data_IF_148622811038
#
_entry.id   IF_148622811038
#
_cell.length_a   1.000
_cell.length_b   1.000
_cell.length_c   1.000
_cell.angle_alpha   90.00
_cell.angle_beta   90.00
_cell.angle_gamma   90.00
#
_symmetry.space_group_name_H-M   'P 1'
#
loop_
_entity.id
_entity.type
_entity.pdbx_description
1 polymer ?
#
# COMPACT_ATOMS: atom_id res chain seq x y z
N UNK A 1 -22.95 0.04 -3.89
CA UNK A 1 -21.46 -1.00 -4.33
C UNK A 1 -20.61 0.49 -4.55
N UNK A 2 -20.62 1.31 -5.41
CA UNK A 2 -19.47 2.62 -5.40
C UNK A 2 -18.89 3.13 -4.12
N UNK A 3 -20.45 3.75 -3.23
CA UNK A 3 -19.71 3.93 -2.41
C UNK A 3 -18.79 3.00 -1.30
N UNK A 4 -18.27 1.98 -0.97
CA UNK A 4 -17.85 1.36 -0.51
C UNK A 4 -16.36 0.52 -0.76
N UNK A 5 -16.35 0.83 -2.40
CA UNK A 5 -14.81 0.98 -3.28
C UNK A 5 -14.51 2.33 -3.61
N UNK A 6 -14.79 3.08 -3.06
CA UNK A 6 -14.22 4.47 -3.03
C UNK A 6 -13.75 4.61 -1.45
N UNK A 7 -14.65 4.26 -0.36
CA UNK A 7 -14.08 3.84 1.09
C UNK A 7 -12.65 3.28 0.85
N UNK A 8 -12.34 2.07 0.28
CA UNK A 8 -11.47 1.13 -0.34
C UNK A 8 -10.53 2.19 -0.59
N UNK A 9 -10.61 2.73 -1.16
CA UNK A 9 -9.75 3.66 -2.18
C UNK A 9 -9.06 4.55 -1.17
N UNK A 10 -10.11 5.38 -0.68
CA UNK A 10 -9.41 6.36 0.21
C UNK A 10 -8.55 5.84 1.42
N UNK A 11 -9.17 4.57 1.99
CA UNK A 11 -8.35 3.76 3.08
C UNK A 11 -7.16 3.70 2.31
N UNK A 12 -6.87 2.93 1.24
CA UNK A 12 -5.69 2.42 0.64
C UNK A 12 -4.58 3.58 0.27
N UNK A 13 -5.34 4.99 -0.28
CA UNK A 13 -4.50 5.78 -0.31
C UNK A 13 -4.27 6.46 0.95
N UNK A 14 -4.38 6.46 1.69
CA UNK A 14 -4.02 7.11 3.19
C UNK A 14 -2.73 6.11 3.50
N UNK A 15 -3.21 4.98 3.72
CA UNK A 15 -2.37 3.63 4.29
C UNK A 15 -1.09 3.98 3.65
N UNK A 16 -1.29 3.81 2.35
CA UNK A 16 0.29 3.78 1.47
C UNK A 16 0.70 5.24 2.06
N UNK A 17 0.59 6.30 2.13
CA UNK A 17 1.09 7.32 3.12
C UNK A 17 1.51 7.56 3.82
N UNK A 18 1.20 6.49 5.11
CA UNK A 18 1.12 6.57 5.98
C UNK A 18 2.22 5.33 6.28
N UNK A 19 2.63 4.42 5.41
CA UNK A 19 3.53 3.08 4.85
C UNK A 19 5.04 3.82 4.43
N UNK A 20 4.57 4.95 3.87
CA UNK A 20 5.92 5.59 3.63
C UNK A 20 6.70 6.02 4.59
N UNK A 21 5.97 6.82 5.59
CA UNK A 21 6.82 7.00 6.71
C UNK A 21 6.62 6.03 7.86
N UNK A 22 6.20 4.71 7.58
CA UNK A 22 6.03 3.40 9.06
C UNK A 22 7.71 3.26 8.57
N UNK A 23 7.84 2.64 7.05
CA UNK A 23 9.18 2.28 6.50
C UNK A 23 10.29 2.76 6.74
N UNK A 24 10.22 4.05 6.52
CA UNK A 24 11.36 4.76 6.96
C UNK A 24 11.55 4.70 8.54
N UNK A 25 10.96 5.08 9.78
CA UNK A 25 11.00 4.70 10.91
C UNK A 25 11.24 3.33 11.23
N UNK A 26 11.14 2.33 10.55
CA UNK A 26 11.04 0.86 10.98
C UNK A 26 12.76 0.60 10.38
N UNK A 27 13.24 1.41 9.10
CA UNK A 27 14.76 1.19 9.01
C UNK A 27 15.21 1.74 10.23
N UNK A 28 14.85 3.19 10.58
CA UNK A 28 15.65 3.50 11.62
C UNK A 28 15.92 3.01 12.86
N UNK A 29 15.03 2.17 12.92
CA UNK A 29 15.01 1.33 14.50
C UNK A 29 15.51 0.32 14.03
N UNK A 30 15.45 -0.80 12.98
CA UNK A 30 16.18 -2.19 12.43
C UNK A 30 17.73 -1.65 11.76
N UNK A 31 17.97 -0.52 12.01
CA UNK A 31 19.54 -0.09 10.80
C UNK A 31 20.89 -0.38 11.32
N UNK A 32 20.67 -0.76 12.99
CA UNK A 32 21.91 -0.97 13.83
C UNK A 32 21.93 -2.77 14.05
N UNK A 33 21.46 -3.71 13.69
CA UNK A 33 21.74 -5.01 14.63
C UNK A 33 21.32 -6.31 13.33
N UNK A 34 20.23 -6.41 13.02
CA UNK A 34 19.77 -7.45 12.23
C UNK A 34 19.53 -7.60 10.91
N UNK A 35 20.01 -8.48 10.22
CA UNK A 35 19.64 -8.96 9.22
C UNK A 35 18.38 -8.88 8.38
N UNK A 36 17.64 -10.03 7.98
CA UNK A 36 16.66 -10.72 6.94
C UNK A 36 15.74 -10.75 8.21
N UNK A 37 14.99 -10.49 9.21
CA UNK A 37 13.81 -10.28 9.67
C UNK A 37 12.75 -8.80 9.73
N UNK A 38 13.47 -8.08 8.57
CA UNK A 38 12.31 -7.05 8.30
C UNK A 38 11.13 -7.17 7.57
N UNK A 39 11.29 -7.79 7.08
CA UNK A 39 10.39 -8.35 5.90
C UNK A 39 8.71 -8.66 7.03
N UNK A 40 8.46 -9.16 8.36
CA UNK A 40 7.63 -9.68 8.89
C UNK A 40 7.02 -8.17 9.68
N UNK A 41 7.53 -7.14 9.91
CA UNK A 41 6.64 -5.72 10.71
C UNK A 41 6.24 -5.10 8.96
N UNK A 42 7.20 -5.05 8.22
CA UNK A 42 6.63 -4.50 6.76
C UNK A 42 5.23 -5.36 6.40
N UNK A 43 5.38 -6.91 6.30
CA UNK A 43 4.34 -7.08 5.99
C UNK A 43 3.06 -7.22 7.20
N UNK A 44 3.51 -7.46 8.54
CA UNK A 44 2.40 -7.24 9.73
C UNK A 44 1.58 -5.89 9.53
N UNK A 45 2.18 -4.67 9.50
CA UNK A 45 1.52 -3.86 9.24
C UNK A 45 0.06 -3.78 8.45
N UNK A 46 0.42 -4.21 6.95
CA UNK A 46 -0.49 -4.23 6.28
C UNK A 46 -1.83 -4.96 5.91
N UNK A 47 -1.43 -5.86 7.23
CA UNK A 47 -2.59 -6.96 7.79
C UNK A 47 -3.76 -5.88 8.38
N UNK A 48 -3.68 -5.26 8.93
CA UNK A 48 -4.27 -4.07 9.52
C UNK A 48 -5.11 -3.08 8.44
N UNK A 49 -4.64 -2.95 7.99
CA UNK A 49 -5.64 -1.93 6.46
C UNK A 49 -6.62 -3.61 6.18
N UNK A 50 -5.84 -4.32 5.58
CA UNK A 50 -6.60 -5.50 4.58
C UNK A 50 -7.59 -6.40 5.10
N UNK A 51 -7.05 -6.81 6.75
CA UNK A 51 -8.29 -7.22 7.59
C UNK A 51 -9.87 -6.64 7.84
N UNK A 52 -9.63 -5.65 8.36
CA UNK A 52 -11.09 -4.77 8.04
C UNK A 52 -11.48 -4.47 6.97
N UNK A 53 -10.60 -4.13 6.14
CA UNK A 53 -11.41 -4.27 5.03
C UNK A 53 -11.87 -5.87 3.93
N UNK A 54 -11.80 -7.14 4.48
CA UNK A 54 -12.13 -7.92 4.01
C UNK A 54 -12.85 -8.19 4.85
N UNK A 55 -13.32 -8.36 6.23
CA UNK A 55 -14.34 -8.20 7.33
C UNK A 55 -15.59 -7.28 6.57
N UNK A 56 -15.20 -6.43 6.31
CA UNK A 56 -16.33 -5.19 6.05
C UNK A 56 -16.87 -5.83 4.68
N UNK A 57 -16.47 -5.74 3.94
CA UNK A 57 -16.71 -6.37 2.39
C UNK A 57 -17.67 -7.62 2.77
N UNK A 58 -17.09 -8.66 3.64
CA UNK A 58 -17.85 -9.76 3.50
C UNK A 58 -19.06 -10.00 3.76
N UNK A 59 -18.77 -9.11 5.47
CA UNK A 59 -20.48 -9.00 5.95
C UNK A 59 -20.99 -7.88 4.98
N UNK A 60 -20.95 -6.88 4.16
CA UNK A 60 -21.99 -6.36 3.24
C UNK A 60 -22.45 -6.85 1.91
N UNK A 61 -21.63 -7.83 1.51
CA UNK A 61 -21.63 -8.52 0.30
C UNK A 61 -22.20 -9.55 0.53
N UNK A 62 -21.85 -10.38 1.71
CA UNK A 62 -21.57 -11.83 1.83
C UNK A 62 -20.86 -12.82 0.79
N UNK A 63 -19.88 -11.99 0.01
CA UNK A 63 -18.97 -12.99 -0.71
C UNK A 63 -18.07 -12.79 -0.21
N UNK A 64 -17.10 -14.18 -0.65
CA UNK A 64 -15.99 -14.19 -0.11
C UNK A 64 -14.95 -13.64 -1.67
N UNK A 65 -14.64 -13.72 -2.20
CA UNK A 65 -14.66 -13.23 -3.35
C UNK A 65 -14.88 -11.92 -3.74
N UNK A 66 -15.72 -11.26 -3.48
CA UNK A 66 -15.57 -9.65 -3.18
C UNK A 66 -15.10 -9.17 -2.39
N UNK A 67 -14.62 -9.96 -0.85
CA UNK A 67 -13.76 -9.51 0.17
C UNK A 67 -12.20 -9.71 -0.37
N UNK A 68 -11.50 -10.91 -0.99
CA UNK A 68 -10.42 -11.02 -1.92
C UNK A 68 -10.26 -9.68 -2.75
N UNK A 69 -11.34 -9.63 -3.81
CA UNK A 69 -11.13 -8.70 -4.80
C UNK A 69 -10.64 -7.16 -3.92
N UNK A 70 -11.78 -7.10 -3.02
CA UNK A 70 -11.34 -5.31 -2.25
C UNK A 70 -10.41 -5.18 -1.34
N UNK A 71 -9.89 -6.66 -1.02
CA UNK A 71 -8.56 -6.57 -0.64
C UNK A 71 -7.44 -6.43 -1.39
N UNK A 72 -7.18 -6.87 -2.55
CA UNK A 72 -6.27 -7.17 -3.59
C UNK A 72 -6.41 -5.19 -3.97
N UNK A 73 -7.65 -5.15 -4.13
CA UNK A 73 -7.55 -3.68 -4.82
C UNK A 73 -6.97 -2.83 -3.69
N UNK A 74 -7.14 -2.79 -2.44
CA UNK A 74 -7.26 -1.71 -1.76
C UNK A 74 -5.21 -1.79 -1.41
N UNK A 75 -4.67 -3.15 -0.93
CA UNK A 75 -3.43 -3.32 -0.97
C UNK A 75 -2.70 -2.88 -2.37
N UNK A 76 -3.34 -2.67 -3.94
CA UNK A 76 -2.59 -2.19 -4.71
C UNK A 76 -2.73 -0.82 -5.01
N UNK A 77 -3.81 -0.53 -4.07
CA UNK A 77 -4.36 1.56 -4.15
C UNK A 77 -2.87 1.79 -3.29
N UNK A 78 -2.52 1.18 -2.18
CA UNK A 78 -1.53 1.69 -1.04
C UNK A 78 0.06 1.79 -2.02
N UNK A 79 0.20 1.01 -2.58
CA UNK A 79 1.29 0.86 -3.37
C UNK A 79 1.33 1.82 -4.73
N UNK A 80 0.71 1.77 -5.09
CA UNK A 80 0.32 3.46 -5.76
C UNK A 80 0.60 4.63 -5.04
N UNK A 81 -0.22 4.59 -3.63
CA UNK A 81 0.05 5.62 -2.85
C UNK A 81 1.49 6.08 -2.81
N UNK A 82 1.56 5.07 -2.14
CA UNK A 82 3.17 5.07 -0.91
C UNK A 82 3.78 6.02 -2.13
N UNK A 83 4.21 5.16 -3.61
CA UNK A 83 5.14 5.10 -4.53
C UNK A 83 4.96 6.94 -5.09
N UNK A 84 3.87 7.14 -5.31
CA UNK A 84 3.51 8.70 -5.78
C UNK A 84 3.39 9.70 -4.81
N UNK A 85 3.38 9.29 -3.51
CA UNK A 85 3.77 9.55 -2.28
C UNK A 85 4.96 10.27 -2.33
N UNK A 86 5.97 9.49 -2.75
CA UNK A 86 7.78 9.59 -3.14
C UNK A 86 7.86 10.38 -3.47
N UNK A 87 7.33 10.17 -4.71
CA UNK A 87 7.33 11.44 -5.88
C UNK A 87 7.15 12.83 -5.07
N UNK A 88 5.40 12.98 -4.46
CA UNK A 88 5.68 13.99 -3.51
C UNK A 88 6.37 14.64 -3.01
N UNK A 89 7.11 13.63 -2.20
CA UNK A 89 8.31 14.21 -1.58
C UNK A 89 9.17 14.68 -1.91
N UNK A 90 10.00 13.82 -3.04
CA UNK A 90 10.70 14.71 -3.63
C UNK A 90 10.83 15.57 -4.68
N UNK A 91 9.69 16.02 -5.10
CA UNK A 91 9.28 16.70 -6.08
C UNK A 91 8.74 18.37 -5.57
N UNK A 92 7.95 18.21 -4.47
CA UNK A 92 7.20 19.44 -3.96
C UNK A 92 7.69 19.53 -2.68
N UNK A 93 7.92 18.60 -1.46
CA UNK A 93 8.44 18.50 -0.03
C UNK A 93 10.12 19.10 -0.24
N UNK A 94 11.14 18.52 -0.42
CA UNK A 94 12.44 18.20 -0.72
C UNK A 94 12.63 17.52 -0.08
N UNK A 95 14.17 16.87 -0.13
CA UNK A 95 15.24 15.70 0.09
C UNK A 95 16.07 16.20 -0.25
N UNK A 96 17.18 16.18 1.30
CA UNK A 96 18.44 16.85 1.09
C UNK A 96 19.34 15.99 -0.20
N UNK A 97 19.09 14.43 -0.19
CA UNK A 97 19.25 13.76 -0.76
C UNK A 97 19.32 13.52 -2.52
N UNK A 98 18.57 14.70 -3.02
CA UNK A 98 18.02 14.30 -4.35
C UNK A 98 17.71 16.01 -4.18
N UNK A 99 18.05 17.09 -4.20
CA UNK A 99 17.72 18.51 -4.05
C UNK A 99 17.43 18.95 -5.35
N UNK A 100 17.90 18.18 -6.51
CA UNK A 100 18.03 18.60 -7.81
C UNK A 100 16.59 18.24 -8.81
N UNK A 101 15.70 17.16 -7.46
CA UNK A 101 14.46 16.93 -8.13
C UNK A 101 13.05 18.32 -7.22
N UNK A 102 13.49 18.85 -6.31
CA UNK A 102 12.84 19.76 -6.18
C UNK A 102 12.10 20.87 -7.12
N UNK A 103 11.13 21.40 -6.86
CA UNK A 103 10.08 22.32 -7.79
C UNK A 103 11.22 23.82 -8.17
N UNK A 104 11.65 23.76 -7.33
CA UNK A 104 12.55 25.39 -7.51
C UNK A 104 13.68 25.30 -7.96
N UNK A 105 13.96 23.95 -8.21
CA UNK A 105 15.32 23.97 -9.61
C UNK A 105 14.47 23.32 -10.93
N UNK A 106 13.03 23.94 -11.00
CA UNK A 106 12.55 23.97 -12.64
C UNK A 106 12.95 24.13 -13.71
N UNK A 107 13.92 25.10 -13.34
CA UNK A 107 14.88 25.83 -14.37
C UNK A 107 16.37 25.31 -14.66
N UNK A 108 16.61 24.53 -13.80
CA UNK A 108 18.01 23.33 -14.36
C UNK A 108 17.28 22.70 -15.79
N UNK A 109 18.78 22.42 -16.40
CA UNK A 109 18.70 21.56 -17.82
C UNK A 109 18.13 20.33 -17.30
N UNK A 110 18.38 19.77 -16.13
CA UNK A 110 18.24 18.15 -16.20
C UNK A 110 17.14 17.71 -15.49
N UNK A 111 16.07 19.25 -15.10
CA UNK A 111 15.33 19.13 -14.10
C UNK A 111 14.19 17.93 -14.26
N UNK A 112 13.64 18.30 -16.04
CA UNK A 112 12.33 17.22 -16.25
C UNK A 112 12.98 15.84 -16.96
N UNK A 113 13.87 15.88 -17.29
CA UNK A 113 14.73 14.14 -17.19
C UNK A 113 14.89 13.73 -16.09
N UNK A 114 15.09 14.49 -14.74
CA UNK A 114 15.30 13.89 -13.41
C UNK A 114 13.72 13.26 -12.95
N UNK A 115 12.80 14.37 -13.42
CA UNK A 115 11.41 13.90 -12.71
C UNK A 115 11.09 12.67 -14.04
N UNK A 116 11.13 12.65 -14.95
CA UNK A 116 10.74 11.57 -16.11
C UNK A 116 11.51 10.51 -15.56
N UNK A 117 12.44 10.35 -15.33
CA UNK A 117 13.56 9.16 -14.54
C UNK A 117 13.06 8.28 -13.21
N UNK A 118 12.72 9.26 -13.01
CA UNK A 118 11.52 8.98 -11.40
C UNK A 118 10.24 7.94 -11.71
N UNK A 119 10.03 8.80 -12.54
CA UNK A 119 8.59 8.04 -12.82
C UNK A 119 8.68 6.72 -13.62
N UNK A 120 9.56 7.35 -14.70
CA UNK A 120 9.86 5.64 -15.62
C UNK A 120 11.01 4.56 -14.82
N UNK A 121 11.67 5.17 -13.42
CA UNK A 121 12.80 3.87 -12.98
C UNK A 121 11.60 3.51 -11.52
N UNK A 122 12.07 4.74 -10.79
CA UNK A 122 12.15 3.76 -9.41
C UNK A 122 10.28 3.99 -9.44
N UNK A 123 9.00 4.60 -9.58
CA UNK A 123 8.10 4.50 -9.46
C UNK A 123 7.28 3.16 -10.12
N UNK A 124 7.89 2.90 -11.91
CA UNK A 124 7.38 1.71 -12.31
C UNK A 124 7.58 0.76 -12.05
N UNK A 125 8.99 0.43 -11.25
CA UNK A 125 9.77 -0.52 -11.15
C UNK A 125 9.79 -0.90 -9.64
N UNK A 126 9.06 0.03 -8.71
CA UNK A 126 8.54 0.02 -7.34
C UNK A 126 7.21 -0.63 -7.32
N UNK A 127 6.28 -0.11 -8.33
CA UNK A 127 5.15 -0.57 -8.22
C UNK A 127 4.70 -1.81 -8.99
N UNK A 128 5.20 -1.76 -9.77
CA UNK A 128 5.38 -3.27 -10.47
C UNK A 128 5.96 -4.76 -10.04
N UNK A 129 7.19 -4.60 -9.20
CA UNK A 129 7.39 -5.43 -7.98
C UNK A 129 6.76 -5.60 -7.05
N UNK A 130 6.18 -4.65 -6.19
CA UNK A 130 4.96 -4.78 -5.27
C UNK A 130 3.73 -5.22 -5.48
N UNK A 131 2.93 -4.88 -6.50
CA UNK A 131 1.53 -4.98 -6.97
C UNK A 131 1.75 -6.54 -7.26
N UNK A 132 2.35 -7.35 -7.31
CA UNK A 132 2.11 -9.24 -7.40
C UNK A 132 1.70 -9.84 -6.18
N UNK A 133 2.77 -8.79 -4.89
CA UNK A 133 2.61 -9.17 -3.55
C UNK A 133 1.17 -8.76 -3.24
N UNK A 134 0.78 -7.14 -3.38
CA UNK A 134 -0.32 -6.75 -3.26
C UNK A 134 -1.87 -7.51 -3.72
N UNK A 135 -1.63 -7.91 -4.88
CA UNK A 135 -2.88 -9.07 -5.32
C UNK A 135 -3.01 -10.38 -5.02
N UNK A 136 -1.60 -11.04 -4.76
CA UNK A 136 -1.50 -12.26 -4.33
C UNK A 136 -1.94 -11.95 -2.45
N UNK A 137 -1.00 -11.56 -1.90
CA UNK A 137 -1.48 -11.14 -0.48
C UNK A 137 -3.24 -10.61 -0.32
N UNK A 138 -3.22 -9.42 -1.17
CA UNK A 138 -4.72 -9.32 -0.46
C UNK A 138 -5.75 -10.05 -0.62
N UNK A 139 -5.25 -11.02 -2.21
CA UNK A 139 -6.50 -12.39 -2.37
C UNK A 139 -6.84 -13.19 -1.64
N UNK A 140 -5.62 -13.51 -0.52
CA UNK A 140 -5.11 -14.93 -0.26
C UNK A 140 -5.56 -14.02 1.41
N UNK A 141 -5.39 -13.35 2.21
CA UNK A 141 -5.83 -12.34 2.82
C UNK A 141 -7.76 -12.45 3.18
N UNK A 142 -8.24 -11.47 2.09
CA UNK A 142 -9.37 -11.46 1.71
C UNK A 142 -10.08 -12.83 1.57
N UNK A 143 -9.68 -13.80 1.22
CA UNK A 143 -10.21 -14.68 1.06
C UNK A 143 -10.24 -15.97 2.45
N UNK A 144 -9.27 -15.91 3.20
CA UNK A 144 -8.96 -16.19 4.58
C UNK A 144 -9.98 -15.90 5.87
N UNK A 145 -10.25 -14.28 5.76
CA UNK A 145 -10.63 -13.84 6.22
C UNK A 145 -12.32 -13.99 6.16
N UNK A 146 -12.83 -13.74 5.26
CA UNK A 146 -14.23 -13.90 4.43
C UNK A 146 -14.73 -15.56 4.78
N UNK A 147 -13.82 -16.52 4.60
CA UNK A 147 -13.59 -17.81 5.13
C UNK A 147 -14.61 -18.05 6.37
N UNK A 148 -13.42 -17.62 7.03
CA UNK A 148 -13.38 -17.19 8.98
C UNK A 148 -14.74 -16.58 9.26
N UNK A 149 -15.16 -15.53 8.93
CA UNK A 149 -16.53 -14.87 9.10
C UNK A 149 -17.23 -15.71 8.50
N UNK A 150 -17.74 -15.80 7.36
CA UNK A 150 -18.54 -16.70 6.66
C UNK A 150 -19.05 -18.17 7.90
N UNK A 151 -18.13 -18.88 8.46
CA UNK A 151 -17.88 -19.83 9.19
C UNK A 151 -18.52 -19.56 10.73
N UNK A 152 -17.87 -18.30 11.18
CA UNK A 152 -18.92 -17.69 12.47
C UNK A 152 -19.86 -17.67 12.60
N UNK A 153 -20.46 -16.64 11.54
CA UNK A 153 -21.99 -16.41 10.93
C UNK A 153 -22.80 -17.76 11.02
N UNK A 154 -22.33 -18.87 10.54
CA UNK A 154 -22.73 -20.06 10.78
C UNK A 154 -23.07 -20.84 12.00
N UNK A 155 -22.15 -21.20 12.79
CA UNK A 155 -21.88 -21.57 13.70
C UNK A 155 -22.88 -20.89 15.37
N UNK A 156 -23.24 -19.36 14.54
CA UNK A 156 -23.89 -18.74 15.97
C UNK A 156 -25.39 -18.58 15.31
N UNK A 157 -25.76 -19.64 14.17
CA UNK A 157 -27.41 -19.71 14.09
C UNK A 157 -27.59 -21.07 14.42
N UNK A 158 -26.51 -22.43 14.73
CA UNK A 158 -26.82 -23.31 14.75
C UNK A 158 -27.11 -23.18 16.47
#
# INVERSE_FOLDING_TARGET
MIKRWSFYLLVGGLFGIFDFYFQDWMQQIFSARMGNPMLIPILGVWLVMVIPIAIREVKASRSIWLAAAASAFAWSVSIVSYYLFMGVKLILIGQASREEMHISNHRDRFYWSNVRSFFLGDFLSGVGEWIVVALIGGCLVGLAIGLWVRRTNKAAQS
#
